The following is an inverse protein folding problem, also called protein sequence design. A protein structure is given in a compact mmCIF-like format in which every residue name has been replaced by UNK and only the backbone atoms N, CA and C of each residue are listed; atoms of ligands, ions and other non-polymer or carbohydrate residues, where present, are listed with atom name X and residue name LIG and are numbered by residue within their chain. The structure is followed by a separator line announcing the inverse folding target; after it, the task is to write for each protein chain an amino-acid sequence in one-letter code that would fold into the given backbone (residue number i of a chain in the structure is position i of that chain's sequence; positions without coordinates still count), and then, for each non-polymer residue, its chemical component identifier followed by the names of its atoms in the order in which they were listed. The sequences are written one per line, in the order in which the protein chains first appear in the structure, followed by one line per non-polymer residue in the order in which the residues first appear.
data_IF_921285784307
#
_entry.id   IF_921285784307
#
_cell.length_a   1.000
_cell.length_b   1.000
_cell.length_c   1.000
_cell.angle_alpha   90.00
_cell.angle_beta   90.00
_cell.angle_gamma   90.00
#
_symmetry.space_group_name_H-M   'P 1'
#
loop_
_entity.id
_entity.type
_entity.pdbx_description
1 polymer ?
#
# COMPACT_ATOMS: atom_id res chain seq x y z
N UNK A 1 35.77 83.51 -7.73
CA UNK A 1 35.49 82.06 -6.79
C UNK A 1 34.36 81.36 -6.96
N UNK A 2 33.34 82.05 -6.20
CA UNK A 2 32.32 81.27 -6.26
C UNK A 2 31.69 80.55 -7.03
N UNK A 3 31.94 80.94 -8.64
CA UNK A 3 31.22 79.89 -9.44
C UNK A 3 32.06 78.38 -9.97
N UNK A 4 33.37 78.35 -9.56
CA UNK A 4 34.28 77.27 -10.24
C UNK A 4 34.25 76.04 -8.88
N UNK A 5 34.34 76.84 -7.53
CA UNK A 5 33.27 76.02 -6.21
C UNK A 5 32.31 74.79 -6.34
N UNK A 6 31.00 75.32 -7.55
CA UNK A 6 30.11 74.55 -7.25
C UNK A 6 29.97 73.69 -8.63
N UNK A 7 30.86 73.87 -9.79
CA UNK A 7 31.06 73.02 -11.03
C UNK A 7 32.09 71.96 -9.94
N UNK A 8 32.88 71.93 -9.21
CA UNK A 8 33.83 71.34 -8.51
C UNK A 8 33.41 70.31 -7.79
N UNK A 9 32.19 71.06 -7.03
CA UNK A 9 31.30 69.90 -5.95
C UNK A 9 30.46 68.76 -6.91
N UNK A 10 30.04 69.10 -7.99
CA UNK A 10 28.90 68.49 -8.58
C UNK A 10 29.96 67.18 -9.49
N UNK A 11 31.50 67.67 -10.00
CA UNK A 11 32.18 66.57 -10.26
C UNK A 11 32.76 65.54 -9.31
N UNK A 12 32.73 66.30 -8.32
CA UNK A 12 33.16 65.25 -6.91
C UNK A 12 31.92 64.05 -6.32
N UNK A 13 30.53 64.61 -6.75
CA UNK A 13 29.69 64.20 -5.98
C UNK A 13 29.22 62.82 -7.58
N UNK A 14 29.58 62.75 -8.43
CA UNK A 14 29.64 62.27 -9.85
C UNK A 14 30.73 60.79 -9.67
N UNK A 15 31.73 61.60 -8.93
CA UNK A 15 32.73 60.24 -8.83
C UNK A 15 32.58 59.40 -7.74
N UNK A 16 31.96 59.86 -6.76
CA UNK A 16 31.66 58.76 -6.12
C UNK A 16 30.46 58.02 -5.93
N UNK A 17 29.88 57.82 -7.14
CA UNK A 17 28.57 57.09 -7.92
C UNK A 17 28.73 55.73 -8.86
N UNK A 18 30.27 55.66 -8.95
CA UNK A 18 31.03 54.59 -9.87
C UNK A 18 31.60 53.83 -8.66
N UNK A 19 31.70 54.08 -7.57
CA UNK A 19 32.47 53.29 -6.87
C UNK A 19 31.35 52.36 -5.80
N UNK A 20 30.42 52.20 -5.96
CA UNK A 20 29.46 52.04 -5.25
C UNK A 20 28.95 50.39 -5.68
N UNK A 21 29.26 50.05 -7.30
CA UNK A 21 29.50 48.93 -8.03
C UNK A 21 30.42 48.22 -7.63
N UNK A 22 31.20 48.07 -6.38
CA UNK A 22 32.13 47.00 -5.79
C UNK A 22 31.06 45.92 -5.84
N UNK A 23 30.76 44.66 -6.12
CA UNK A 23 30.44 43.78 -6.14
C UNK A 23 30.48 43.05 -4.19
N UNK A 24 29.33 43.59 -3.74
CA UNK A 24 30.05 42.94 -2.35
C UNK A 24 29.51 41.63 -2.77
N UNK A 25 30.78 40.73 -2.65
CA UNK A 25 30.55 39.24 -2.26
C UNK A 25 29.86 39.35 -1.31
N UNK A 26 28.56 39.40 -1.09
CA UNK A 26 28.12 38.87 0.55
C UNK A 26 28.66 37.63 1.52
N UNK A 27 28.94 38.05 2.29
CA UNK A 27 29.20 36.50 2.59
C UNK A 27 27.89 35.62 2.74
N UNK A 28 26.65 35.99 2.61
CA UNK A 28 25.46 35.05 2.43
C UNK A 28 26.06 33.82 0.92
N UNK A 29 26.56 35.11 0.10
CA UNK A 29 26.80 34.02 -1.24
C UNK A 29 28.33 33.72 -1.40
N UNK A 30 28.80 33.93 -0.48
CA UNK A 30 30.05 32.29 -0.01
C UNK A 30 29.85 31.49 1.15
N UNK A 31 28.65 31.69 1.50
CA UNK A 31 27.53 30.87 2.37
C UNK A 31 27.20 29.81 1.41
N UNK A 32 26.16 30.07 0.67
CA UNK A 32 25.79 29.49 -0.76
C UNK A 32 26.47 29.26 -1.46
N UNK A 33 27.94 29.46 -1.55
CA UNK A 33 28.33 28.85 -2.70
C UNK A 33 29.08 27.52 -1.68
N UNK A 34 29.67 28.12 -0.86
CA UNK A 34 29.95 26.51 0.53
C UNK A 34 29.63 25.54 1.03
N UNK A 35 28.07 25.79 1.48
CA UNK A 35 26.78 24.80 1.69
C UNK A 35 26.50 23.97 0.41
N UNK A 36 26.74 22.90 0.43
CA UNK A 36 26.41 21.46 -0.69
C UNK A 36 24.58 21.55 0.04
N UNK A 37 24.11 21.66 -0.81
CA UNK A 37 22.41 21.68 -0.84
C UNK A 37 22.00 20.55 -1.22
N UNK A 38 21.05 19.49 -0.11
CA UNK A 38 20.73 17.91 -0.98
C UNK A 38 19.72 18.65 -1.95
N UNK A 39 19.22 17.37 -2.45
CA UNK A 39 18.01 17.13 -3.15
C UNK A 39 17.20 16.37 -2.25
N UNK A 40 16.08 16.75 -2.82
CA UNK A 40 14.34 16.23 -1.81
C UNK A 40 13.79 15.23 -3.50
N UNK A 41 13.51 13.76 -3.38
CA UNK A 41 12.28 13.49 -3.71
C UNK A 41 11.02 12.90 -3.33
N UNK A 42 10.40 14.42 -3.55
CA UNK A 42 9.28 14.68 -2.46
C UNK A 42 7.82 14.13 -2.61
N UNK A 43 7.18 13.12 -2.13
CA UNK A 43 5.63 12.64 -2.33
C UNK A 43 4.90 14.07 -2.27
N UNK A 44 4.48 14.38 -3.41
CA UNK A 44 3.16 15.00 -3.31
C UNK A 44 1.82 14.73 -3.04
N UNK A 45 1.53 13.34 -3.64
CA UNK A 45 0.09 13.02 -3.11
C UNK A 45 -0.31 12.63 -1.07
N UNK A 46 -1.29 13.24 -0.68
CA UNK A 46 -1.11 13.38 0.46
C UNK A 46 -0.52 12.32 1.60
N UNK A 47 -0.13 12.20 2.56
CA UNK A 47 0.46 10.84 3.25
C UNK A 47 -0.45 10.21 3.47
N UNK A 48 -1.70 10.48 4.34
CA UNK A 48 -3.16 10.00 4.42
C UNK A 48 -3.12 8.84 3.14
N UNK A 49 -3.22 9.52 2.01
CA UNK A 49 -3.49 8.48 0.43
C UNK A 49 -2.59 7.72 0.26
N UNK A 50 -1.07 7.69 0.36
CA UNK A 50 -0.13 6.79 0.51
C UNK A 50 -0.35 5.62 1.15
N UNK A 51 -0.28 6.47 2.88
CA UNK A 51 -1.16 5.17 4.08
C UNK A 51 -1.85 4.42 3.95
N UNK A 52 -3.68 5.15 3.30
CA UNK A 52 -4.40 3.60 3.09
C UNK A 52 -4.03 2.78 1.84
N UNK A 53 -3.43 2.94 1.15
CA UNK A 53 -2.92 2.48 -0.13
C UNK A 53 -2.81 0.76 0.26
N UNK A 54 -3.32 -0.14 -0.75
CA UNK A 54 -2.55 -1.79 -0.05
C UNK A 54 -2.56 -2.66 -1.89
N UNK A 55 -1.68 -3.83 -1.29
CA UNK A 55 -2.53 -4.55 -3.01
C UNK A 55 -3.51 -5.43 -2.47
N UNK A 56 -4.22 -5.67 -2.93
CA UNK A 56 -5.29 -6.84 -3.26
C UNK A 56 -4.77 -7.99 -3.54
N UNK A 57 -4.91 -9.11 -2.36
CA UNK A 57 -4.82 -10.49 -2.03
C UNK A 57 -5.61 -11.03 -3.85
N UNK A 58 -4.62 -11.94 -4.59
CA UNK A 58 -5.87 -12.54 -5.77
C UNK A 58 -6.48 -11.18 -7.03
N UNK A 59 -5.48 -10.04 -6.22
CA UNK A 59 -5.81 -9.04 -7.79
C UNK A 59 -4.55 -8.41 -8.45
N UNK A 60 -4.05 -9.76 -8.99
CA UNK A 60 -2.52 -8.85 -9.92
C UNK A 60 -2.67 -7.86 -10.52
N UNK A 61 -3.89 -6.70 -10.70
CA UNK A 61 -3.75 -5.75 -11.13
C UNK A 61 -4.30 -4.69 -10.56
N UNK A 62 -4.34 -4.97 -9.17
CA UNK A 62 -4.24 -4.25 -7.83
C UNK A 62 -3.03 -3.03 -7.69
N UNK A 63 -3.26 -1.71 -7.72
CA UNK A 63 -1.84 -0.78 -8.00
C UNK A 63 -1.96 -0.16 -6.67
N UNK A 64 -0.44 0.90 -6.76
CA UNK A 64 0.10 1.46 -6.08
C UNK A 64 0.64 2.38 -6.58
N UNK A 65 0.30 3.64 -6.26
CA UNK A 65 0.73 4.90 -6.82
C UNK A 65 0.54 6.24 -6.18
N UNK A 66 1.88 6.64 -6.61
CA UNK A 66 2.36 7.54 -5.95
C UNK A 66 2.89 8.75 -6.50
N UNK A 67 2.28 10.37 -7.16
CA UNK A 67 3.35 11.30 -7.16
C UNK A 67 4.38 11.87 -6.78
N UNK A 68 5.33 12.13 -7.30
CA UNK A 68 6.88 12.72 -6.98
C UNK A 68 7.37 14.09 -7.62
N UNK A 69 8.36 14.69 -6.82
CA UNK A 69 8.84 15.80 -7.47
C UNK A 69 10.09 15.63 -6.84
N UNK A 70 11.01 16.35 -7.81
CA UNK A 70 12.55 16.49 -7.72
C UNK A 70 12.73 17.97 -7.67
N UNK A 71 12.92 18.37 -6.01
CA UNK A 71 13.71 19.65 -5.95
C UNK A 71 15.29 19.48 -5.73
N UNK A 72 15.95 20.14 -5.98
CA UNK A 72 17.42 20.82 -5.97
C UNK A 72 17.86 21.65 -5.85
N UNK A 73 19.23 22.66 -5.59
CA UNK A 73 19.57 24.07 -5.87
C UNK A 73 19.88 24.45 -7.27
N UNK A 74 18.73 23.41 -8.06
CA UNK A 74 18.73 23.84 -9.66
C UNK A 74 17.73 23.59 -9.97
N UNK A 75 16.60 23.61 -9.08
CA UNK A 75 15.66 23.65 -9.64
C UNK A 75 14.69 21.82 -10.48
N UNK A 76 16.09 21.17 -10.13
CA UNK A 76 15.41 19.98 -10.26
C UNK A 76 16.22 19.34 -11.54
N UNK A 77 16.97 20.54 -12.25
CA UNK A 77 18.20 20.38 -13.17
C UNK A 77 19.39 18.97 -12.24
N UNK A 78 19.89 18.98 -12.02
CA UNK A 78 20.29 17.86 -11.36
C UNK A 78 20.35 17.02 -11.90
N UNK A 79 18.84 16.22 -11.51
CA UNK A 79 18.10 15.21 -12.41
C UNK A 79 18.96 13.91 -12.98
N UNK A 80 19.61 13.17 -12.69
CA UNK A 80 19.59 12.36 -13.70
C UNK A 80 18.78 11.00 -14.07
N UNK A 81 18.67 10.59 -12.25
CA UNK A 81 17.67 8.82 -12.46
C UNK A 81 16.93 8.84 -11.28
N UNK A 82 16.28 8.10 -11.33
CA UNK A 82 15.46 7.30 -10.03
C UNK A 82 15.50 5.55 -10.32
N UNK A 83 16.47 5.29 -9.90
CA UNK A 83 16.16 3.58 -9.59
C UNK A 83 15.04 3.23 -8.17
N UNK A 84 14.67 2.78 -8.73
CA UNK A 84 13.49 1.70 -7.70
C UNK A 84 13.38 0.48 -7.52
N UNK A 85 13.88 0.38 -6.49
CA UNK A 85 14.12 -0.83 -5.62
C UNK A 85 13.07 -1.63 -5.05
N UNK A 86 12.48 -2.99 -5.08
CA UNK A 86 11.67 -3.40 -4.14
C UNK A 86 12.06 -4.98 -3.41
N UNK A 87 11.76 -4.92 -2.46
CA UNK A 87 11.60 -5.65 -1.33
C UNK A 87 10.58 -6.55 -1.39
N UNK A 88 10.48 -7.86 -1.17
CA UNK A 88 9.09 -8.46 0.02
C UNK A 88 8.95 -9.41 1.24
N UNK A 89 8.29 -8.95 2.37
CA UNK A 89 8.18 -10.05 3.33
C UNK A 89 7.03 -10.37 3.48
N UNK A 90 7.01 -12.02 3.25
CA UNK A 90 5.89 -12.59 3.95
C UNK A 90 5.94 -12.25 5.35
N UNK A 91 4.66 -13.21 5.60
CA UNK A 91 4.16 -13.26 6.74
C UNK A 91 5.56 -13.99 7.88
N UNK A 92 5.87 -15.80 6.99
CA UNK A 92 6.97 -16.07 7.59
C UNK A 92 8.23 -15.40 6.99
N UNK A 93 9.35 -15.25 7.81
CA UNK A 93 10.57 -14.70 6.93
C UNK A 93 10.87 -15.35 6.13
N UNK A 94 11.26 -16.91 5.82
CA UNK A 94 11.25 -17.34 4.51
C UNK A 94 11.00 -17.48 3.57
N UNK A 95 9.51 -16.54 3.30
CA UNK A 95 9.20 -16.05 2.98
C UNK A 95 9.17 -14.69 1.65
N UNK A 96 10.17 -14.29 2.89
CA UNK A 96 10.92 -12.84 2.47
C UNK A 96 11.83 -12.81 1.14
N UNK A 97 11.52 -12.26 0.36
CA UNK A 97 12.57 -11.55 -0.67
C UNK A 97 13.33 -10.28 -0.76
N UNK A 98 14.05 -10.34 -0.73
CA UNK A 98 15.46 -9.81 -0.82
C UNK A 98 14.99 -8.40 -1.70
N UNK A 99 16.03 -7.27 -1.24
CA UNK A 99 15.90 -6.19 -2.26
C UNK A 99 16.36 -6.55 -3.69
N UNK A 100 15.70 -5.96 -5.08
CA UNK A 100 15.67 -6.25 -6.28
C UNK A 100 15.72 -4.92 -7.02
N UNK A 101 16.07 -4.81 -7.95
CA UNK A 101 16.22 -3.68 -9.08
C UNK A 101 14.92 -3.31 -9.74
N UNK A 102 13.94 -2.83 -9.96
CA UNK A 102 12.94 -3.12 -10.39
C UNK A 102 12.33 -2.30 -11.28
N UNK A 103 13.36 -0.94 -11.71
CA UNK A 103 13.12 -0.14 -12.79
C UNK A 103 14.43 0.58 -12.20
N UNK A 104 14.61 1.98 -13.75
CA UNK A 104 15.46 3.10 -13.49
C UNK A 104 13.94 4.12 -14.16
N UNK A 105 14.00 5.29 -13.73
CA UNK A 105 13.36 6.43 -14.18
C UNK A 105 13.94 7.33 -14.72
N UNK A 106 14.75 7.45 -16.08
CA UNK A 106 15.46 8.38 -16.37
C UNK A 106 14.88 9.95 -16.10
N UNK A 107 15.29 11.19 -16.03
CA UNK A 107 15.00 12.49 -16.22
C UNK A 107 14.35 12.56 -17.48
N UNK A 108 14.33 11.92 -18.43
CA UNK A 108 13.61 12.15 -19.52
C UNK A 108 12.09 11.39 -19.26
N UNK A 109 11.55 10.98 -17.84
CA UNK A 109 10.12 10.60 -17.66
C UNK A 109 9.68 11.84 -16.90
N UNK A 110 10.44 12.45 -16.72
CA UNK A 110 9.89 13.55 -15.54
C UNK A 110 9.05 14.53 -15.99
N UNK A 111 8.17 14.95 -16.04
CA UNK A 111 7.20 16.40 -16.75
C UNK A 111 7.51 17.66 -15.26
N UNK A 112 8.03 18.76 -16.12
CA UNK A 112 7.07 20.10 -15.01
C UNK A 112 6.21 20.27 -14.91
N UNK A 113 6.02 20.09 -13.78
CA UNK A 113 4.66 20.60 -12.58
C UNK A 113 4.65 22.25 -13.03
N UNK A 114 3.35 22.91 -11.62
CA UNK A 114 2.88 24.08 -11.85
C UNK A 114 4.17 24.79 -11.26
N UNK A 115 4.73 24.62 -10.72
CA UNK A 115 6.14 25.42 -10.27
C UNK A 115 7.63 25.13 -10.70
N UNK A 116 7.31 24.67 -11.93
CA UNK A 116 8.81 23.97 -13.03
C UNK A 116 9.48 23.07 -12.46
N UNK A 117 9.18 22.29 -11.26
CA UNK A 117 9.65 21.00 -10.88
C UNK A 117 9.95 19.70 -12.07
N UNK A 118 10.70 18.76 -11.77
CA UNK A 118 10.61 17.42 -12.41
C UNK A 118 9.54 16.79 -12.03
N UNK A 119 8.26 16.64 -11.81
CA UNK A 119 7.24 15.60 -11.59
C UNK A 119 6.95 14.41 -12.75
N UNK A 120 6.88 13.10 -11.65
CA UNK A 120 6.31 11.87 -12.43
C UNK A 120 5.48 10.94 -11.09
N UNK A 121 4.26 10.47 -11.70
CA UNK A 121 3.39 9.15 -11.15
C UNK A 121 3.75 8.26 -11.19
N UNK A 122 4.52 7.41 -9.97
CA UNK A 122 5.22 6.30 -10.26
C UNK A 122 3.95 5.27 -9.50
N UNK A 123 3.16 4.13 -10.29
CA UNK A 123 2.65 3.71 -10.43
C UNK A 123 3.33 1.87 -10.75
N UNK A 124 2.52 1.00 -9.49
CA UNK A 124 3.25 -0.49 -9.84
C UNK A 124 1.61 -1.44 -9.51
N UNK A 125 1.60 -2.39 -10.39
CA UNK A 125 0.48 -3.08 -10.06
C UNK A 125 1.51 -4.43 -9.26
N UNK A 126 0.46 -5.50 -8.56
CA UNK A 126 1.01 -6.18 -7.78
C UNK A 126 1.73 -7.38 -8.56
N UNK A 127 1.45 -7.63 -9.77
CA UNK A 127 1.71 -8.56 -10.27
C UNK A 127 3.13 -8.16 -11.15
N UNK A 128 3.42 -6.51 -11.23
CA UNK A 128 4.62 -5.91 -11.77
C UNK A 128 5.71 -6.54 -10.81
N UNK A 129 5.16 -5.78 -9.69
CA UNK A 129 6.23 -6.35 -8.45
C UNK A 129 6.70 -7.65 -8.02
N UNK A 130 5.25 -8.32 -8.24
CA UNK A 130 5.85 -10.18 -7.89
C UNK A 130 6.46 -10.64 -8.96
N UNK A 131 6.62 -10.00 -10.21
CA UNK A 131 7.17 -10.41 -11.18
C UNK A 131 9.01 -10.17 -11.47
N UNK A 132 8.97 -9.12 -10.46
CA UNK A 132 10.54 -8.40 -10.89
C UNK A 132 10.82 -9.03 -9.33
N UNK A 133 10.44 -9.41 -8.47
CA UNK A 133 10.63 -10.18 -7.24
C UNK A 133 11.26 -11.55 -7.43
N UNK A 134 11.09 -12.10 -8.99
CA UNK A 134 10.44 -13.82 -9.23
C UNK A 134 9.24 -14.34 -7.87
N UNK A 135 8.84 -13.68 -7.66
CA UNK A 135 7.73 -14.55 -6.97
C UNK A 135 6.40 -15.25 -8.20
N UNK A 136 5.79 -16.16 -7.78
CA UNK A 136 4.97 -17.08 -8.27
C UNK A 136 3.98 -16.94 -8.34
N UNK A 137 3.20 -17.21 -9.26
CA UNK A 137 1.58 -17.02 -8.95
C UNK A 137 0.49 -17.70 -7.44
N UNK A 138 1.52 -19.08 -7.49
CA UNK A 138 1.54 -19.95 -6.34
C UNK A 138 1.89 -19.43 -5.19
N UNK A 139 2.90 -18.36 -5.26
CA UNK A 139 3.36 -17.74 -3.84
C UNK A 139 2.30 -17.08 -3.14
N UNK A 140 1.39 -16.53 -3.77
CA UNK A 140 0.47 -15.99 -3.92
C UNK A 140 -0.97 -16.58 -3.52
N UNK A 141 -1.42 -17.99 -4.10
CA UNK A 141 -2.42 -18.61 -4.69
C UNK A 141 -1.56 -20.04 -3.82
N UNK A 142 -2.54 -20.65 -2.98
CA UNK A 142 -2.33 -22.17 -2.06
C UNK A 142 -1.57 -22.51 -0.99
N UNK A 143 -2.59 -22.95 -0.26
CA UNK A 143 -1.93 -23.42 1.01
C UNK A 143 -1.42 -22.39 2.42
N UNK A 144 -2.31 -21.41 2.47
CA UNK A 144 -2.05 -21.19 3.65
C UNK A 144 -2.10 -21.95 4.96
N UNK A 145 -1.07 -21.93 5.86
CA UNK A 145 -1.09 -22.50 6.72
C UNK A 145 -2.49 -21.72 8.08
N UNK A 146 -2.72 -22.19 8.76
CA UNK A 146 -3.89 -21.71 9.52
C UNK A 146 -3.79 -19.89 9.91
N UNK A 147 -2.84 -19.64 9.78
CA UNK A 147 -2.16 -18.19 10.09
C UNK A 147 -1.87 -16.62 9.56
N UNK A 148 -2.56 -17.20 7.94
CA UNK A 148 -2.28 -15.85 7.02
C UNK A 148 -3.56 -15.03 6.74
N UNK A 149 -3.77 -14.39 7.51
CA UNK A 149 -4.55 -13.13 7.15
C UNK A 149 -4.45 -11.73 7.97
N UNK A 150 -3.37 -10.90 7.31
CA UNK A 150 -2.52 -9.87 7.70
C UNK A 150 -1.56 -9.72 7.93
N UNK A 151 -0.33 -9.47 7.36
CA UNK A 151 0.94 -9.66 7.74
C UNK A 151 1.87 -9.45 6.86
N UNK A 152 1.80 -9.40 4.83
CA UNK A 152 2.80 -9.55 4.57
C UNK A 152 2.74 -8.13 3.84
N UNK A 153 3.75 -7.64 2.91
CA UNK A 153 3.92 -6.14 2.33
C UNK A 153 5.23 -6.48 1.41
N UNK A 154 4.99 -5.21 0.63
CA UNK A 154 5.85 -4.78 -0.52
C UNK A 154 6.45 -3.55 0.38
N UNK A 155 8.49 -3.71 0.05
CA UNK A 155 8.50 -2.65 0.73
C UNK A 155 9.31 -1.93 -1.04
N UNK A 156 9.18 -0.42 -1.24
CA UNK A 156 9.51 0.01 -2.15
C UNK A 156 11.00 1.33 -2.19
N UNK A 157 11.71 0.85 -2.51
CA UNK A 157 12.82 1.77 -2.17
C UNK A 157 12.99 2.65 -3.26
N UNK A 158 13.36 4.06 -3.27
CA UNK A 158 13.71 4.77 -4.04
C UNK A 158 15.35 5.30 -4.18
N UNK A 159 16.33 5.50 -5.21
CA UNK A 159 17.38 6.03 -5.14
C UNK A 159 17.52 7.40 -5.74
N UNK A 160 17.49 8.53 -5.59
CA UNK A 160 17.87 10.04 -6.64
C UNK A 160 18.89 10.04 -6.94
N UNK A 161 19.65 9.52 -8.34
CA UNK A 161 20.88 9.86 -8.62
C UNK A 161 20.84 11.24 -9.33
N UNK A 162 21.75 11.93 -8.64
CA UNK A 162 22.39 13.58 -9.65
C UNK A 162 23.32 13.41 -10.70
N UNK A 163 23.00 13.69 -11.53
CA UNK A 163 24.26 14.14 -12.56
C UNK A 163 25.57 15.17 -12.39
N UNK A 164 25.58 15.05 -11.07
CA UNK A 164 26.43 15.69 -10.38
C UNK A 164 27.82 14.29 -9.47
N UNK A 165 26.80 13.18 -9.80
CA UNK A 165 27.40 12.04 -8.72
C UNK A 165 27.02 11.86 -7.65
N UNK A 166 26.41 12.35 -6.94
CA UNK A 166 25.48 12.43 -6.11
C UNK A 166 24.24 11.63 -5.79
N UNK A 167 23.86 10.39 -4.81
CA UNK A 167 23.03 9.90 -5.02
C UNK A 167 21.90 9.75 -3.02
N UNK A 168 20.79 9.54 -3.15
CA UNK A 168 20.10 10.18 -1.80
C UNK A 168 18.77 8.80 -1.65
N UNK A 169 18.86 8.19 -0.71
CA UNK A 169 17.91 6.96 -0.50
C UNK A 169 17.56 7.10 1.29
N UNK A 170 16.57 6.31 1.41
CA UNK A 170 16.65 6.03 3.04
C UNK A 170 17.20 5.95 3.86
N UNK A 171 18.70 5.47 3.33
CA UNK A 171 19.75 5.16 4.55
C UNK A 171 20.92 6.59 4.23
N UNK A 172 20.54 7.50 4.15
CA UNK A 172 21.57 8.73 3.71
C UNK A 172 20.47 10.35 4.01
N UNK A 173 19.50 9.82 4.61
CA UNK A 173 18.43 10.99 4.76
C UNK A 173 18.76 12.31 6.26
N UNK A 174 18.35 13.51 6.00
CA UNK A 174 17.95 13.88 7.62
C UNK A 174 16.49 13.84 7.88
N UNK A 175 16.12 13.97 8.85
CA UNK A 175 14.89 13.82 9.79
C UNK A 175 13.78 14.91 8.91
N UNK A 176 14.77 15.77 8.83
CA UNK A 176 13.47 17.25 8.33
C UNK A 176 13.13 16.59 6.93
N UNK A 177 14.12 15.56 5.77
CA UNK A 177 13.65 15.31 4.39
C UNK A 177 12.85 14.83 4.58
N UNK A 178 13.16 13.28 5.51
CA UNK A 178 12.70 12.08 5.82
C UNK A 178 10.57 12.20 6.17
N UNK A 179 10.81 12.77 7.02
CA UNK A 179 9.42 13.50 8.30
C UNK A 179 8.86 14.30 8.25
N UNK A 180 9.56 15.02 7.78
CA UNK A 180 9.13 16.79 7.66
C UNK A 180 7.41 17.01 6.76
N UNK A 181 6.76 17.81 7.29
CA UNK A 181 5.36 17.94 7.00
C UNK A 181 5.39 18.51 5.08
N UNK A 182 6.47 19.20 4.75
CA UNK A 182 6.97 19.80 3.84
C UNK A 182 7.84 18.59 2.46
N UNK A 183 8.84 18.10 3.48
CA UNK A 183 9.49 17.41 2.43
C UNK A 183 9.09 15.88 1.97
N UNK A 184 8.62 14.90 2.85
CA UNK A 184 7.73 14.17 2.93
C UNK A 184 8.43 13.25 2.20
N UNK A 185 9.76 12.70 2.41
CA UNK A 185 10.70 12.23 1.42
C UNK A 185 11.36 11.28 2.09
N UNK A 186 10.68 10.22 2.46
CA UNK A 186 11.21 8.94 3.32
C UNK A 186 12.38 7.96 2.62
N UNK A 187 11.94 8.18 1.03
CA UNK A 187 12.88 7.11 0.02
C UNK A 187 12.49 5.72 0.05
N UNK A 188 11.47 5.34 1.21
CA UNK A 188 10.92 4.24 1.40
C UNK A 188 9.17 4.25 2.11
N UNK A 189 8.35 3.17 1.04
CA UNK A 189 7.50 2.95 0.78
C UNK A 189 6.76 1.88 1.52
N UNK A 190 6.35 1.61 2.21
CA UNK A 190 5.92 -0.36 2.96
C UNK A 190 4.43 -0.56 2.52
N UNK A 191 4.08 -1.21 1.45
CA UNK A 191 2.47 -1.60 0.71
C UNK A 191 1.69 -2.75 1.11
N UNK A 192 1.01 -2.96 2.30
CA UNK A 192 0.27 -4.05 2.95
C UNK A 192 0.22 -4.43 1.41
N UNK A 193 -0.64 -6.33 1.72
CA UNK A 193 -1.04 -6.75 0.74
C UNK A 193 -2.48 -7.46 2.11
N UNK A 194 -3.48 -6.25 1.22
CA UNK A 194 -4.80 -6.63 2.27
C UNK A 194 -5.62 -8.37 1.19
N UNK A 195 -6.38 -8.51 2.12
CA UNK A 195 -7.80 -9.50 1.33
C UNK A 195 -8.39 -8.64 1.02
N UNK A 196 -9.15 -8.88 -0.05
CA UNK A 196 -10.21 -7.60 -0.89
C UNK A 196 -11.48 -7.88 0.35
N UNK A 197 -12.00 -6.54 0.17
CA UNK A 197 -13.37 -7.08 0.80
C UNK A 197 -14.49 -7.06 0.42
N UNK A 198 -15.05 -8.86 0.43
CA UNK A 198 -15.80 -9.69 -0.08
C UNK A 198 -17.11 -9.09 0.43
N UNK A 199 -18.20 -8.63 -0.56
CA UNK A 199 -19.15 -7.94 -0.39
C UNK A 199 -20.13 -9.49 -0.84
N UNK A 200 -21.09 -9.83 0.52
CA UNK A 200 -22.11 -11.04 0.12
C UNK A 200 -23.19 -10.72 -0.69
N UNK A 201 -23.17 -11.58 -1.89
CA UNK A 201 -24.40 -11.89 -2.61
C UNK A 201 -25.47 -11.39 -1.48
N UNK A 202 -26.36 -10.32 -1.97
CA UNK A 202 -28.08 -9.89 -1.77
C UNK A 202 -28.83 -11.22 -2.14
N UNK A 203 -29.53 -11.45 -1.17
CA UNK A 203 -30.49 -12.62 -1.17
C UNK A 203 -30.47 -13.99 -0.18
N UNK A 204 -31.21 -14.94 -0.99
CA UNK A 204 -31.43 -15.79 -0.13
C UNK A 204 -30.27 -17.25 -0.29
N UNK A 205 -29.53 -17.15 1.32
CA UNK A 205 -28.49 -18.45 1.02
C UNK A 205 -29.10 -19.63 1.90
N UNK A 206 -28.09 -20.52 1.30
CA UNK A 206 -29.05 -22.43 2.23
C UNK A 206 -28.18 -22.80 2.92
N UNK A 207 -28.42 -23.34 3.68
CA UNK A 207 -27.70 -24.09 4.64
C UNK A 207 -28.16 -25.87 4.22
N UNK A 208 -27.28 -26.48 3.72
CA UNK A 208 -27.19 -28.00 3.69
C UNK A 208 -26.72 -28.56 5.05
N UNK A 209 -27.30 -29.14 5.79
CA UNK A 209 -26.40 -30.09 6.78
C UNK A 209 -26.55 -31.97 6.48
N UNK A 210 -26.15 -32.62 7.15
CA UNK A 210 -26.09 -33.92 6.85
C UNK A 210 -25.32 -34.44 8.48
N UNK A 211 -26.01 -35.64 9.11
CA UNK A 211 -25.55 -36.23 9.61
C UNK A 211 -25.46 -38.03 9.41
N UNK A 212 -24.45 -38.43 10.27
CA UNK A 212 -24.49 -39.73 9.21
C UNK A 212 -25.00 -40.43 9.93
N UNK A 213 -25.47 -40.56 11.34
CA UNK A 213 -26.10 -41.45 12.06
C UNK A 213 -27.84 -41.01 12.22
N UNK A 214 -27.50 -40.01 11.87
CA UNK A 214 -29.00 -39.03 12.21
C UNK A 214 -29.62 -39.37 13.46
N UNK A 215 -29.40 -38.88 14.25
CA UNK A 215 -29.57 -38.83 15.50
C UNK A 215 -29.23 -37.42 16.31
N UNK A 216 -29.01 -36.04 15.39
CA UNK A 216 -28.42 -35.10 15.72
C UNK A 216 -27.35 -34.59 15.68
N UNK A 217 -26.77 -33.49 15.32
CA UNK A 217 -25.76 -32.86 15.83
C UNK A 217 -25.41 -32.49 17.18
N UNK A 218 -26.03 -33.21 18.00
CA UNK A 218 -25.58 -33.51 19.42
C UNK A 218 -25.22 -32.66 19.98
N UNK A 219 -25.39 -31.18 20.02
CA UNK A 219 -25.21 -30.09 20.48
C UNK A 219 -24.40 -28.60 19.77
N UNK A 220 -23.97 -29.61 18.56
CA UNK A 220 -23.24 -28.86 17.58
C UNK A 220 -23.76 -27.71 16.58
N UNK A 221 -23.47 -27.00 16.38
CA UNK A 221 -24.14 -26.02 15.27
C UNK A 221 -23.73 -24.87 14.63
N UNK A 222 -24.19 -24.31 13.26
CA UNK A 222 -23.22 -23.24 12.47
C UNK A 222 -24.17 -21.86 12.83
N UNK A 223 -23.36 -21.27 13.11
CA UNK A 223 -23.48 -19.61 13.79
C UNK A 223 -23.47 -18.84 12.56
N UNK A 224 -24.52 -18.41 11.79
CA UNK A 224 -24.64 -17.11 10.75
C UNK A 224 -24.65 -15.59 11.53
N UNK A 225 -23.26 -15.01 11.25
CA UNK A 225 -23.37 -13.92 11.62
C UNK A 225 -22.95 -12.61 10.71
N UNK A 226 -23.96 -11.62 10.48
CA UNK A 226 -24.49 -10.83 9.11
C UNK A 226 -24.76 -9.34 10.17
N UNK A 227 -23.67 -8.60 9.77
CA UNK A 227 -23.16 -7.11 10.42
C UNK A 227 -23.35 -7.52 11.90
N UNK A 228 -22.72 -8.40 12.21
CA UNK A 228 -22.71 -8.85 13.64
C UNK A 228 -24.28 -9.43 14.36
N UNK A 229 -25.49 -9.78 13.67
CA UNK A 229 -26.27 -10.00 14.14
C UNK A 229 -26.01 -12.16 13.91
N UNK A 230 -26.11 -12.29 15.00
CA UNK A 230 -25.46 -13.74 15.30
C UNK A 230 -27.53 -14.64 15.07
N UNK A 231 -27.12 -15.42 14.27
CA UNK A 231 -28.24 -16.41 14.15
C UNK A 231 -27.84 -18.28 13.62
N UNK A 232 -28.33 -18.89 14.60
CA UNK A 232 -27.90 -20.13 15.20
C UNK A 232 -28.42 -21.50 14.52
N UNK A 233 -27.99 -22.16 13.56
CA UNK A 233 -28.55 -23.31 12.83
C UNK A 233 -28.35 -25.02 13.38
N UNK A 234 -28.85 -25.40 14.09
CA UNK A 234 -28.67 -27.39 14.97
C UNK A 234 -29.46 -27.97 13.48
N UNK A 235 -28.50 -29.74 13.51
CA UNK A 235 -29.58 -30.42 13.05
C UNK A 235 -30.44 -31.16 14.10
N UNK A 236 -31.32 -31.17 13.91
CA UNK A 236 -32.07 -32.09 14.95
C UNK A 236 -32.41 -33.17 15.19
N UNK A 237 -31.23 -33.96 14.41
CA UNK A 237 -32.04 -35.08 13.68
C UNK A 237 -32.59 -35.78 12.50
N UNK A 238 -32.38 -37.04 11.84
CA UNK A 238 -32.22 -36.92 10.23
C UNK A 238 -31.15 -37.41 9.61
N UNK A 239 -31.37 -37.58 8.69
CA UNK A 239 -29.96 -37.89 7.68
C UNK A 239 -29.28 -36.89 7.11
N UNK A 240 -30.82 -36.00 6.87
CA UNK A 240 -29.99 -34.54 6.69
C UNK A 240 -31.38 -33.27 7.00
N UNK A 241 -30.70 -32.13 6.99
CA UNK A 241 -31.74 -31.00 7.19
C UNK A 241 -31.43 -29.91 6.16
N UNK A 242 -31.88 -28.77 5.82
CA UNK A 242 -32.08 -27.42 5.26
C UNK A 242 -32.64 -26.54 5.67
N UNK A 243 -31.78 -24.99 5.39
CA UNK A 243 -32.02 -23.95 6.59
C UNK A 243 -31.86 -23.06 4.73
N UNK A 244 -32.87 -22.01 5.19
CA UNK A 244 -32.56 -20.62 4.71
C UNK A 244 -32.28 -19.64 5.24
N UNK A 245 -31.36 -18.56 4.82
CA UNK A 245 -31.43 -16.86 5.24
C UNK A 245 -31.44 -16.07 4.39
N UNK A 246 -32.03 -15.15 4.84
CA UNK A 246 -31.49 -13.56 3.92
C UNK A 246 -30.02 -13.19 3.97
N UNK A 247 -29.40 -12.41 3.18
CA UNK A 247 -28.38 -11.56 3.29
C UNK A 247 -29.18 -10.11 2.76
N UNK A 248 -29.03 -9.18 3.20
CA UNK A 248 -29.59 -7.83 2.97
C UNK A 248 -28.77 -7.55 1.71
N UNK A 249 -29.46 -6.44 0.99
CA UNK A 249 -28.96 -5.53 0.40
C UNK A 249 -27.72 -4.60 1.06
N UNK A 250 -26.71 -4.04 0.71
CA UNK A 250 -25.63 -3.68 1.51
C UNK A 250 -25.32 -4.41 3.01
N UNK A 251 -24.80 -5.79 2.88
CA UNK A 251 -24.35 -6.18 4.07
C UNK A 251 -22.76 -5.85 3.71
N UNK A 252 -22.28 -5.33 4.93
CA UNK A 252 -20.55 -5.39 5.05
C UNK A 252 -20.00 -6.39 5.15
N UNK A 253 -20.45 -7.50 5.88
CA UNK A 253 -20.09 -8.63 6.29
C UNK A 253 -20.52 -9.61 6.91
N UNK A 254 -19.92 -10.92 6.29
CA UNK A 254 -20.81 -12.37 6.62
C UNK A 254 -19.98 -13.22 7.44
N UNK A 255 -20.35 -13.74 8.87
CA UNK A 255 -19.15 -14.63 8.90
C UNK A 255 -19.75 -15.60 9.07
N UNK A 256 -19.53 -17.10 9.32
CA UNK A 256 -19.82 -18.33 9.63
C UNK A 256 -19.34 -18.85 10.77
N UNK A 257 -19.78 -19.27 11.78
CA UNK A 257 -18.95 -20.63 13.00
C UNK A 257 -19.30 -21.94 13.00
N UNK A 258 -18.62 -23.07 12.51
CA UNK A 258 -18.75 -24.18 13.41
C UNK A 258 -18.79 -24.30 14.74
N UNK A 259 -20.23 -24.84 15.45
CA UNK A 259 -19.88 -24.65 16.75
C UNK A 259 -19.81 -26.13 17.71
N UNK A 260 -18.90 -26.78 18.15
CA UNK A 260 -18.19 -28.03 18.14
C UNK A 260 -19.35 -28.47 19.30
N UNK A 261 -19.79 -29.81 18.80
CA UNK A 261 -20.60 -30.50 19.81
C UNK A 261 -20.29 -31.84 20.61
N UNK A 262 -20.95 -32.83 20.26
CA UNK A 262 -20.49 -34.49 20.67
C UNK A 262 -20.58 -35.40 19.53
N UNK A 263 -19.46 -35.66 19.59
CA UNK A 263 -19.42 -36.39 17.56
C UNK A 263 -19.34 -35.60 16.49
N UNK A 264 -18.63 -34.87 16.43
CA UNK A 264 -18.43 -33.68 15.26
C UNK A 264 -17.72 -34.36 14.27
N UNK A 265 -17.28 -35.85 13.93
CA UNK A 265 -17.01 -36.78 13.17
C UNK A 265 -18.00 -37.03 12.17
N UNK A 266 -19.20 -37.02 12.56
CA UNK A 266 -20.43 -37.44 12.20
C UNK A 266 -21.33 -36.09 11.35
N UNK A 267 -20.31 -35.22 10.84
CA UNK A 267 -21.21 -33.83 11.06
C UNK A 267 -20.82 -32.86 9.65
N UNK A 268 -21.58 -33.11 8.30
CA UNK A 268 -21.16 -32.66 7.22
C UNK A 268 -22.28 -31.35 6.78
N UNK A 269 -21.60 -30.18 6.02
CA UNK A 269 -22.68 -29.08 5.65
C UNK A 269 -21.85 -28.46 4.42
N UNK A 270 -22.78 -27.64 3.66
CA UNK A 270 -22.86 -27.07 2.50
C UNK A 270 -23.52 -25.75 3.08
N UNK A 271 -22.78 -24.67 2.34
CA UNK A 271 -23.48 -23.31 2.72
C UNK A 271 -23.22 -22.96 1.09
N UNK A 272 -24.54 -22.15 0.40
CA UNK A 272 -24.56 -22.07 -0.91
C UNK A 272 -25.23 -20.45 -1.10
N UNK A 273 -24.82 -19.80 -1.81
CA UNK A 273 -24.62 -18.53 -1.74
C UNK A 273 -25.72 -18.38 -2.01
N UNK A 274 -26.50 -16.55 -2.58
CA UNK A 274 -27.54 -16.51 -3.34
C UNK A 274 -27.09 -16.29 -5.10
N UNK A 275 -26.30 -16.38 -5.31
CA UNK A 275 -25.79 -16.68 -7.01
C UNK A 275 -25.87 -18.07 -7.45
N UNK A 276 -25.77 -18.94 -6.47
CA UNK A 276 -25.83 -20.41 -6.60
C UNK A 276 -24.31 -21.39 -6.56
N UNK A 277 -23.46 -20.79 -6.01
CA UNK A 277 -22.22 -21.28 -5.94
C UNK A 277 -22.07 -21.73 -4.45
N UNK A 278 -21.69 -22.70 -3.90
CA UNK A 278 -21.14 -23.32 -2.50
C UNK A 278 -20.29 -22.60 -2.25
N UNK A 279 -20.63 -21.86 -1.57
CA UNK A 279 -19.26 -21.30 -0.48
C UNK A 279 -18.53 -21.99 0.55
N UNK A 280 -19.19 -23.00 1.15
CA UNK A 280 -18.50 -23.46 2.40
C UNK A 280 -19.02 -25.29 1.78
N UNK A 281 -18.03 -26.11 1.68
CA UNK A 281 -18.39 -27.55 1.78
C UNK A 281 -17.33 -28.25 2.77
N UNK A 282 -17.66 -28.28 4.04
CA UNK A 282 -17.12 -29.06 5.14
C UNK A 282 -17.37 -29.85 6.27
N UNK A 283 -16.72 -31.26 6.42
CA UNK A 283 -17.18 -32.01 7.22
C UNK A 283 -16.54 -33.50 6.46
N UNK A 284 -16.58 -34.71 6.76
CA UNK A 284 -16.38 -34.58 8.55
C UNK A 284 -15.55 -34.04 9.52
N UNK A 285 -16.02 -33.67 10.84
CA UNK A 285 -14.97 -33.06 11.65
C UNK A 285 -14.66 -31.31 11.22
N UNK A 286 -16.08 -31.07 10.95
CA UNK A 286 -15.85 -29.09 10.66
C UNK A 286 -14.47 -28.56 11.37
N UNK A 287 -13.78 -27.52 10.89
CA UNK A 287 -13.22 -26.82 12.00
C UNK A 287 -14.04 -25.99 13.08
N UNK A 288 -13.67 -26.33 14.39
CA UNK A 288 -14.16 -25.71 15.41
C UNK A 288 -13.96 -24.16 15.92
N UNK A 289 -14.81 -23.14 16.56
CA UNK A 289 -14.06 -22.28 17.40
C UNK A 289 -12.98 -21.14 16.22
N UNK A 290 -13.30 -20.96 14.97
CA UNK A 290 -12.75 -19.97 13.62
C UNK A 290 -13.66 -19.66 12.66
N UNK A 291 -14.08 -18.60 12.62
CA UNK A 291 -14.37 -18.27 11.41
C UNK A 291 -14.22 -19.20 10.15
N UNK A 292 -15.64 -19.63 9.68
CA UNK A 292 -14.74 -20.32 8.18
C UNK A 292 -15.01 -20.24 6.72
N UNK A 293 -15.39 -18.43 6.89
CA UNK A 293 -14.68 -17.62 5.72
C UNK A 293 -13.41 -17.08 5.85
N UNK A 294 -12.39 -17.98 4.79
CA UNK A 294 -11.20 -17.03 4.60
C UNK A 294 -11.74 -16.23 3.41
N UNK A 295 -11.73 -14.66 3.55
CA UNK A 295 -11.83 -13.62 2.56
C UNK A 295 -10.39 -12.92 1.85
N UNK A 296 -10.01 -14.48 2.00
CA UNK A 296 -8.65 -14.33 1.49
C UNK A 296 -8.83 -15.20 0.33
N UNK A 297 -9.13 -16.22 0.47
CA UNK A 297 -9.89 -17.43 -0.77
C UNK A 297 -10.30 -16.87 -2.01
N UNK A 298 -10.11 -16.87 -2.99
CA UNK A 298 -11.16 -16.67 -3.92
C UNK A 298 -12.82 -17.31 -4.29
N UNK A 299 -13.14 -16.10 -3.21
CA UNK A 299 -14.81 -17.15 -3.35
C UNK A 299 -15.96 -15.76 -4.09
N UNK A 300 -15.93 -16.56 -4.89
CA UNK A 300 -17.47 -15.95 -5.91
C UNK A 300 -18.56 -15.34 -4.54
N UNK A 301 -18.90 -15.12 -3.87
CA UNK A 301 -19.70 -14.88 -3.01
C UNK A 301 -21.13 -14.34 -3.61
#
# INVERSE_FOLDING_TARGET
MKRYIKNIMILSLASIGFVACDSSNKTIDDVFAEVTRGAVFRATTPSSDVASQNFLFNFPTSTYSVTFEVEDNKQGELLQDVEVYASYTGADEADSVDETLVTTLPASAFSPNDVDLPSITVEFTLAELATALGLSESDFVGTIPEDYAGGSSFTIRYVLNLTDGRSFSSGNLNSTVSGGSYFRSPFVYSIPVACPPITPTPGEWTIEQQDSYGDSWNGASLSVSIDGEVTSYAHEGGASSSYSFIVPEGTVEIQIFYNSGSYDEENTFQVTSANGETVLDLGPEPPAGTALFDFCMALDL
#
